data_IF_214689107222
#
_entry.id   IF_214689107222
#
_cell.length_a   1.000
_cell.length_b   1.000
_cell.length_c   1.000
_cell.angle_alpha   90.00
_cell.angle_beta   90.00
_cell.angle_gamma   90.00
#
_symmetry.space_group_name_H-M   'P 1'
#
loop_
_entity.id
_entity.type
_entity.pdbx_description
1 polymer ?
#
# COMPACT_ATOMS: atom_id res chain seq x y z
N UNK A 1 -13.64 -14.54 -38.97
CA UNK A 1 -13.60 -13.39 -39.72
C UNK A 1 -13.76 -12.15 -38.85
N UNK A 2 -12.01 -11.40 -39.39
CA UNK A 2 -12.42 -9.83 -38.70
C UNK A 2 -12.68 -9.05 -38.98
N UNK A 3 -13.32 -8.76 -38.38
CA UNK A 3 -14.49 -7.04 -38.54
C UNK A 3 -13.65 -6.49 -38.03
N UNK A 4 -12.55 -5.36 -38.77
CA UNK A 4 -12.29 -4.42 -38.66
C UNK A 4 -13.10 -3.04 -38.17
N UNK A 5 -13.66 -3.27 -37.39
CA UNK A 5 -14.59 -1.65 -36.86
C UNK A 5 -13.22 -0.57 -36.12
N UNK A 6 -13.34 0.60 -36.69
CA UNK A 6 -12.76 1.94 -36.28
C UNK A 6 -12.99 1.68 -34.49
N UNK A 7 -12.45 1.29 -33.45
CA UNK A 7 -12.39 1.58 -32.70
C UNK A 7 -11.71 2.84 -32.25
N UNK A 8 -12.19 3.51 -31.96
CA UNK A 8 -11.42 4.87 -31.42
C UNK A 8 -12.20 4.65 -29.98
N UNK A 9 -11.47 4.18 -29.09
CA UNK A 9 -10.99 4.48 -27.65
C UNK A 9 -11.13 5.64 -27.30
N UNK A 10 -12.06 6.12 -26.69
CA UNK A 10 -11.96 7.48 -26.54
C UNK A 10 -11.61 6.99 -24.54
N UNK A 11 -10.76 8.03 -23.70
CA UNK A 11 -10.49 8.00 -22.50
C UNK A 11 -10.79 9.63 -21.77
N UNK A 12 -11.53 9.30 -21.09
CA UNK A 12 -12.35 10.97 -20.42
C UNK A 12 -11.80 10.41 -19.15
N UNK A 13 -11.07 11.18 -18.24
CA UNK A 13 -10.54 10.91 -16.49
C UNK A 13 -11.84 12.14 -15.96
N UNK A 14 -12.73 11.60 -15.45
CA UNK A 14 -13.71 12.09 -14.63
C UNK A 14 -13.37 12.42 -13.29
N UNK A 15 -13.68 14.29 -12.88
CA UNK A 15 -13.58 14.40 -12.14
C UNK A 15 -15.00 14.40 -11.15
N UNK A 16 -14.40 14.43 -9.63
CA UNK A 16 -16.14 14.17 -8.58
C UNK A 16 -17.38 14.76 -9.40
N UNK A 17 -17.28 16.10 -9.82
CA UNK A 17 -18.52 16.75 -10.00
C UNK A 17 -18.85 16.82 -11.57
N UNK A 18 -17.95 16.45 -12.53
CA UNK A 18 -18.61 16.07 -13.69
C UNK A 18 -19.25 15.11 -14.45
N UNK A 19 -20.37 15.23 -15.04
CA UNK A 19 -21.24 14.86 -15.82
C UNK A 19 -20.20 14.39 -17.17
N UNK A 20 -20.17 12.87 -17.25
CA UNK A 20 -19.54 12.07 -18.05
C UNK A 20 -20.00 12.66 -19.53
N UNK A 21 -19.70 13.53 -20.28
CA UNK A 21 -19.82 14.13 -21.27
C UNK A 21 -18.74 13.95 -22.52
N UNK A 22 -19.41 12.80 -23.35
CA UNK A 22 -18.19 12.51 -24.64
C UNK A 22 -18.34 13.42 -25.72
N UNK A 23 -17.33 13.22 -26.31
CA UNK A 23 -17.44 14.18 -28.31
C UNK A 23 -19.00 13.72 -28.46
N UNK A 24 -19.69 14.75 -28.79
CA UNK A 24 -20.98 15.28 -29.06
C UNK A 24 -20.66 14.58 -31.11
N UNK A 25 -21.65 13.35 -31.50
CA UNK A 25 -21.60 13.00 -32.76
C UNK A 25 -22.72 13.67 -33.48
N UNK A 26 -22.43 13.88 -34.41
CA UNK A 26 -24.06 14.34 -35.51
C UNK A 26 -24.78 13.73 -35.46
N UNK A 27 -25.94 13.79 -35.25
CA UNK A 27 -27.28 12.58 -35.75
C UNK A 27 -27.24 12.27 -37.07
N UNK A 28 -26.50 12.75 -37.96
CA UNK A 28 -26.68 12.20 -39.59
C UNK A 28 -25.54 11.61 -39.53
N UNK A 29 -24.50 11.57 -39.04
CA UNK A 29 -23.28 10.39 -39.08
C UNK A 29 -23.31 9.26 -38.15
N UNK A 30 -24.29 9.77 -37.24
CA UNK A 30 -24.54 8.21 -36.56
C UNK A 30 -25.66 7.36 -36.91
N UNK A 31 -27.04 7.70 -38.26
CA UNK A 31 -27.43 7.34 -39.23
C UNK A 31 -27.24 7.16 -40.78
N UNK A 32 -25.93 7.55 -40.41
CA UNK A 32 -25.55 7.37 -41.89
C UNK A 32 -25.50 5.85 -42.17
N UNK A 33 -26.08 4.91 -42.95
CA UNK A 33 -25.55 3.51 -43.23
C UNK A 33 -24.70 2.68 -43.65
N UNK A 34 -23.55 3.77 -44.00
CA UNK A 34 -22.17 3.70 -44.11
C UNK A 34 -20.89 3.18 -42.91
N UNK A 35 -21.78 4.21 -41.81
CA UNK A 35 -20.98 4.13 -40.68
C UNK A 35 -20.80 3.44 -40.03
N UNK A 36 -21.73 1.72 -40.13
CA UNK A 36 -22.07 0.89 -39.32
C UNK A 36 -22.43 1.19 -37.90
N UNK A 37 -22.71 2.15 -37.28
CA UNK A 37 -23.19 2.17 -36.10
C UNK A 37 -24.34 1.39 -35.36
N UNK A 38 -25.20 1.74 -36.35
CA UNK A 38 -26.45 1.09 -36.30
C UNK A 38 -26.59 -0.56 -36.74
N UNK A 39 -26.95 -1.46 -36.17
CA UNK A 39 -26.90 -2.70 -36.52
C UNK A 39 -28.67 -3.12 -36.14
N UNK A 40 -29.44 -3.27 -37.47
CA UNK A 40 -30.16 -3.33 -37.59
C UNK A 40 -31.63 -2.43 -36.83
N UNK A 41 -30.91 -1.44 -37.20
CA UNK A 41 -32.09 0.05 -36.51
C UNK A 41 -31.69 0.27 -34.78
N UNK A 42 -30.73 -0.43 -34.21
CA UNK A 42 -30.69 -0.28 -33.30
C UNK A 42 -29.19 0.43 -33.00
N UNK A 43 -28.85 1.17 -31.97
CA UNK A 43 -27.64 1.94 -32.05
C UNK A 43 -27.38 0.94 -30.06
N UNK A 44 -26.18 0.11 -30.15
CA UNK A 44 -25.72 0.03 -29.12
C UNK A 44 -24.32 0.37 -28.65
N UNK A 45 -24.54 0.89 -27.24
CA UNK A 45 -23.09 2.16 -26.67
C UNK A 45 -22.64 0.90 -25.87
N UNK A 46 -21.40 0.51 -25.60
CA UNK A 46 -21.12 -0.15 -24.77
C UNK A 46 -20.23 0.74 -24.19
N UNK A 47 -19.70 1.08 -22.54
CA UNK A 47 -19.18 1.54 -21.70
C UNK A 47 -18.26 0.64 -20.75
N UNK A 48 -17.20 1.15 -20.12
CA UNK A 48 -16.77 0.87 -19.51
C UNK A 48 -16.22 2.07 -18.33
N UNK A 49 -16.32 1.66 -17.01
CA UNK A 49 -15.12 2.13 -16.23
C UNK A 49 -14.04 1.87 -15.72
N UNK A 50 -13.29 2.65 -15.70
CA UNK A 50 -11.74 2.60 -14.97
C UNK A 50 -11.58 3.29 -14.08
N UNK A 51 -11.21 2.46 -13.00
CA UNK A 51 -11.27 3.06 -11.33
C UNK A 51 -9.87 3.52 -11.52
N UNK A 52 -8.94 4.47 -11.42
CA UNK A 52 -7.64 4.87 -11.33
C UNK A 52 -7.33 4.82 -9.68
N UNK A 53 -8.18 5.70 -8.73
CA UNK A 53 -7.80 5.61 -7.39
C UNK A 53 -9.10 6.39 -6.84
N UNK A 54 -9.55 5.57 -5.39
CA UNK A 54 -10.82 5.71 -4.52
C UNK A 54 -10.31 6.53 -3.34
N UNK A 55 -10.68 7.45 -3.08
CA UNK A 55 -11.07 8.20 -1.74
C UNK A 55 -11.68 7.66 -0.69
N UNK A 56 -10.45 7.38 0.56
CA UNK A 56 -10.73 7.24 1.69
C UNK A 56 -11.70 7.72 2.74
N UNK A 57 -12.06 6.93 3.54
CA UNK A 57 -12.56 7.77 4.97
C UNK A 57 -12.01 8.98 5.02
N UNK A 58 -10.95 9.64 5.22
CA UNK A 58 -9.59 10.10 5.98
C UNK A 58 -9.55 11.23 4.98
N UNK A 59 -10.18 11.26 3.61
CA UNK A 59 -9.82 12.53 2.50
C UNK A 59 -8.28 12.08 1.51
N UNK A 60 -8.15 10.87 2.35
CA UNK A 60 -6.63 10.32 1.51
C UNK A 60 -7.15 9.69 0.70
N UNK A 61 -6.42 9.91 -0.83
CA UNK A 61 -6.61 8.76 -2.17
C UNK A 61 -5.74 7.75 -2.20
N UNK A 62 -6.66 6.66 -2.24
CA UNK A 62 -5.98 5.50 -2.54
C UNK A 62 -5.93 4.74 -3.76
N UNK A 63 -4.75 4.24 -4.24
CA UNK A 63 -4.40 3.27 -4.94
C UNK A 63 -5.84 2.58 -5.25
N UNK A 64 -6.39 2.26 -6.29
CA UNK A 64 -7.02 0.79 -6.57
C UNK A 64 -6.43 -0.47 -6.90
N UNK A 65 -6.08 -1.45 -6.34
CA UNK A 65 -5.52 -2.53 -6.55
C UNK A 65 -6.67 -3.37 -6.84
N UNK A 66 -7.55 -3.56 -7.24
CA UNK A 66 -8.64 -4.72 -7.26
C UNK A 66 -8.64 -4.68 -8.68
N UNK A 67 -8.09 -3.84 -9.86
CA UNK A 67 -8.40 -3.92 -11.20
C UNK A 67 -7.07 -3.88 -11.42
N UNK A 68 -6.60 -4.65 -12.71
CA UNK A 68 -6.06 -4.31 -13.44
C UNK A 68 -6.09 -2.87 -14.13
N UNK A 69 -4.65 -2.93 -15.04
CA UNK A 69 -4.88 -1.33 -15.79
C UNK A 69 -5.59 -1.82 -17.21
N UNK A 70 -6.42 -1.10 -17.30
CA UNK A 70 -7.30 -1.29 -18.44
C UNK A 70 -6.55 -0.79 -19.33
N UNK A 71 -6.17 -0.79 -20.86
CA UNK A 71 -6.13 -0.79 -22.02
C UNK A 71 -4.95 -0.48 -22.26
N UNK A 72 -3.83 -0.81 -21.26
CA UNK A 72 -2.54 -1.34 -21.65
C UNK A 72 -1.75 -2.78 -21.84
N UNK A 73 -1.25 -3.16 -23.23
CA UNK A 73 -1.27 -4.70 -23.86
C UNK A 73 -0.29 -5.23 -23.08
N UNK A 74 0.57 -4.54 -22.14
CA UNK A 74 1.83 -5.15 -21.12
C UNK A 74 1.06 -5.77 -19.70
N UNK A 75 0.72 -7.02 -19.40
CA UNK A 75 1.04 -7.11 -18.50
C UNK A 75 1.66 -7.48 -17.47
N UNK A 76 2.70 -7.22 -17.49
CA UNK A 76 4.21 -6.98 -17.33
C UNK A 76 4.20 -5.73 -16.21
N UNK A 77 3.45 -4.79 -16.74
CA UNK A 77 3.82 -3.64 -15.65
C UNK A 77 2.85 -3.53 -14.77
N UNK A 78 2.28 -4.91 -14.26
CA UNK A 78 1.32 -4.74 -12.90
C UNK A 78 2.23 -6.62 -12.41
N UNK A 79 2.40 -6.15 -10.99
CA UNK A 79 2.54 -7.52 -10.02
C UNK A 79 1.32 -8.37 -9.63
N UNK A 80 1.13 -9.48 -9.91
CA UNK A 80 -0.31 -10.20 -9.13
C UNK A 80 0.23 -10.68 -7.68
N UNK A 81 -0.40 -9.93 -6.70
CA UNK A 81 -0.84 -11.05 -5.46
C UNK A 81 -1.66 -11.64 -5.17
N UNK A 82 -1.58 -12.88 -4.95
CA UNK A 82 -2.82 -13.99 -4.41
C UNK A 82 -2.31 -14.51 -3.27
N UNK A 83 -3.68 -15.10 -3.09
CA UNK A 83 -3.74 -15.24 -1.42
C UNK A 83 -4.66 -16.83 -1.85
N UNK A 84 -4.06 -17.79 -0.91
CA UNK A 84 -4.72 -19.09 -1.34
C UNK A 84 -5.68 -19.40 -0.54
N UNK A 85 -6.68 -19.48 -1.35
CA UNK A 85 -8.55 -19.77 -0.78
C UNK A 85 -9.16 -18.43 -0.83
N UNK A 86 -8.58 -16.98 -1.61
CA UNK A 86 -9.35 -15.97 -1.95
C UNK A 86 -9.33 -16.10 -2.90
N UNK A 87 -10.40 -15.45 -3.91
CA UNK A 87 -10.49 -15.51 -4.75
C UNK A 87 -9.84 -14.57 -5.46
N UNK A 88 -10.22 -12.97 -5.19
CA UNK A 88 -9.91 -11.74 -5.27
C UNK A 88 -8.08 -11.45 -5.38
N UNK A 89 -7.42 -11.04 -6.28
CA UNK A 89 -6.27 -11.03 -6.08
C UNK A 89 -5.93 -9.20 -5.96
N UNK A 90 -4.82 -8.69 -5.59
CA UNK A 90 -4.11 -7.69 -5.61
C UNK A 90 -3.42 -7.23 -6.87
N UNK A 91 -3.93 -6.24 -7.56
CA UNK A 91 -2.35 -5.67 -8.73
C UNK A 91 -1.84 -4.40 -8.13
N UNK A 92 -0.69 -4.69 -8.31
CA UNK A 92 0.28 -3.35 -8.37
C UNK A 92 0.71 -3.09 -9.27
N UNK A 93 1.69 -1.46 -9.14
CA UNK A 93 2.58 -1.40 -9.92
C UNK A 93 4.00 -1.22 -10.13
N UNK A 94 4.38 -2.49 -11.10
CA UNK A 94 5.93 -3.03 -10.65
C UNK A 94 6.58 -1.72 -10.73
N UNK A 95 6.56 -0.99 -11.42
CA UNK A 95 7.98 0.13 -11.74
C UNK A 95 7.66 1.04 -10.09
N UNK A 96 6.79 1.24 -9.43
CA UNK A 96 6.65 1.65 -8.13
C UNK A 96 7.64 0.86 -6.96
N UNK A 97 6.89 -0.67 -7.23
CA UNK A 97 7.62 -1.75 -5.95
C UNK A 97 9.19 -1.92 -6.47
N UNK A 98 9.30 -1.75 -7.50
CA UNK A 98 11.09 -2.39 -8.26
C UNK A 98 12.00 -1.00 -8.12
N UNK A 99 11.15 -0.04 -8.15
CA UNK A 99 12.13 1.07 -7.83
C UNK A 99 12.45 1.13 -6.42
N UNK A 100 11.84 0.42 -5.39
CA UNK A 100 12.14 0.37 -3.84
C UNK A 100 12.51 -0.53 -3.58
N UNK A 101 12.27 -2.02 -4.17
CA UNK A 101 13.47 -2.83 -3.88
C UNK A 101 13.82 -3.99 -5.08
N UNK A 102 14.60 -4.96 -5.13
CA UNK A 102 14.88 -5.47 -6.04
C UNK A 102 14.32 -6.98 -5.81
N UNK A 103 12.82 -6.62 -4.78
CA UNK A 103 12.35 -8.04 -4.70
C UNK A 103 11.61 -8.88 -5.64
N UNK A 104 11.23 -7.66 -6.79
CA UNK A 104 10.06 -7.51 -7.33
C UNK A 104 10.36 -7.87 -8.99
N UNK A 105 11.10 -9.05 -8.56
CA UNK A 105 11.38 -9.59 -10.54
C UNK A 105 10.92 -10.11 -10.86
N UNK A 106 9.29 -11.09 -10.14
CA UNK A 106 8.88 -11.71 -10.85
C UNK A 106 6.90 -11.17 -11.16
N UNK A 107 6.18 -11.67 -11.72
CA UNK A 107 5.07 -10.93 -12.20
C UNK A 107 3.81 -11.86 -11.00
N UNK A 108 4.16 -12.45 -10.56
CA UNK A 108 3.17 -12.96 -9.47
C UNK A 108 3.70 -13.55 -8.24
N UNK A 109 3.41 -12.74 -6.93
CA UNK A 109 3.70 -13.03 -5.81
C UNK A 109 2.59 -13.91 -4.67
N UNK A 110 2.80 -14.86 -4.47
CA UNK A 110 1.46 -15.68 -3.17
C UNK A 110 1.95 -14.94 -1.81
N UNK A 111 1.01 -14.50 -0.96
CA UNK A 111 1.00 -14.40 0.30
C UNK A 111 -0.01 -14.90 1.32
N UNK A 112 0.56 -14.66 2.62
CA UNK A 112 -0.19 -15.63 3.48
C UNK A 112 -0.58 -14.64 4.70
N UNK A 113 0.06 -13.32 4.80
CA UNK A 113 -0.66 -12.04 5.19
C UNK A 113 -2.27 -12.04 5.21
N UNK A 114 -2.95 -11.23 6.17
CA UNK A 114 -4.05 -10.85 6.04
C UNK A 114 -4.07 -10.04 4.84
N UNK A 115 -5.40 -9.88 4.16
CA UNK A 115 -5.30 -9.12 2.77
C UNK A 115 -5.39 -7.68 3.07
N UNK A 116 -6.79 -7.04 4.17
CA UNK A 116 -5.85 -5.56 4.59
C UNK A 116 -4.66 -5.26 4.89
N UNK A 117 -3.94 -6.43 5.45
CA UNK A 117 -2.31 -5.70 5.67
C UNK A 117 -1.33 -5.87 4.52
N UNK A 118 -1.50 -6.64 3.91
CA UNK A 118 -1.01 -6.70 2.51
C UNK A 118 -1.61 -5.36 1.69
N UNK A 119 -2.93 -5.13 1.60
CA UNK A 119 -2.97 -3.83 0.95
C UNK A 119 -2.67 -2.69 1.53
N UNK A 120 -2.79 -2.71 3.06
CA UNK A 120 -2.23 -0.87 3.66
C UNK A 120 -0.19 -1.13 3.50
N UNK A 121 -0.17 -2.19 3.28
CA UNK A 121 1.28 -2.31 3.02
C UNK A 121 1.79 -1.43 1.41
N UNK A 122 0.68 -1.88 0.41
CA UNK A 122 0.81 -1.58 -0.71
C UNK A 122 0.54 -0.55 -0.98
N UNK A 123 -0.36 0.25 -0.28
CA UNK A 123 -1.25 1.93 -0.51
C UNK A 123 0.73 2.37 0.08
N UNK A 124 1.78 2.26 1.62
CA UNK A 124 2.67 2.60 1.75
C UNK A 124 3.46 2.54 0.89
N UNK A 125 3.91 1.64 0.26
CA UNK A 125 4.68 1.43 -0.88
C UNK A 125 4.49 1.94 -1.67
N UNK A 126 3.49 2.38 -2.22
CA UNK A 126 3.35 3.63 -3.57
C UNK A 126 3.09 4.68 -2.80
N UNK A 127 3.30 5.24 -1.17
CA UNK A 127 3.66 6.61 -1.00
C UNK A 127 2.46 6.93 -0.91
N UNK A 128 1.24 6.44 -0.23
CA UNK A 128 -0.02 6.48 0.38
C UNK A 128 0.23 6.64 1.81
N UNK A 129 0.10 7.77 2.24
CA UNK A 129 -0.05 8.16 3.92
C UNK A 129 -1.42 7.96 4.73
N UNK A 130 -1.30 7.22 4.84
CA UNK A 130 -2.33 6.11 5.53
C UNK A 130 -2.09 6.34 6.91
N UNK A 131 -3.22 6.95 7.60
CA UNK A 131 -3.26 6.81 9.36
C UNK A 131 -3.44 5.20 9.73
N UNK A 132 -2.49 4.74 10.40
CA UNK A 132 -2.38 3.46 10.56
C UNK A 132 -2.52 3.59 12.13
N UNK A 133 -3.43 2.38 12.99
CA UNK A 133 -3.69 2.37 14.46
C UNK A 133 -2.14 1.55 14.78
N UNK A 134 -1.54 1.55 15.89
CA UNK A 134 -0.47 0.91 16.14
C UNK A 134 -0.55 -0.59 16.18
N UNK A 135 -1.96 -1.19 16.52
CA UNK A 135 -1.64 -2.60 16.43
C UNK A 135 -1.44 -3.09 15.05
N UNK A 136 -1.71 -2.59 14.03
CA UNK A 136 -1.71 -2.60 12.64
C UNK A 136 0.04 -2.68 11.68
N UNK A 137 0.77 -1.95 12.74
CA UNK A 137 2.20 -2.10 11.92
C UNK A 137 3.21 -3.02 11.89
N UNK A 138 3.01 -4.20 13.21
CA UNK A 138 3.48 -5.28 13.13
C UNK A 138 3.29 -6.18 11.68
N UNK A 139 1.82 -6.37 11.33
CA UNK A 139 1.89 -7.32 10.21
C UNK A 139 2.53 -6.07 9.00
N UNK A 140 2.14 -5.06 8.51
CA UNK A 140 2.66 -4.20 7.59
C UNK A 140 4.20 -4.37 7.51
N UNK A 141 5.13 -4.28 8.91
CA UNK A 141 6.57 -4.58 8.75
C UNK A 141 6.98 -5.53 8.39
N UNK A 142 6.34 -6.79 8.87
CA UNK A 142 6.77 -8.27 8.56
C UNK A 142 6.92 -7.90 6.97
N UNK A 143 5.84 -7.61 6.62
CA UNK A 143 5.68 -7.66 4.66
C UNK A 143 6.59 -6.64 4.55
N UNK A 144 7.18 -5.64 4.62
CA UNK A 144 7.81 -4.77 4.20
C UNK A 144 9.35 -5.24 4.56
N UNK A 145 9.78 -6.07 5.80
CA UNK A 145 11.15 -6.76 5.92
C UNK A 145 10.73 -7.68 4.45
N UNK A 146 10.31 -8.99 4.40
CA UNK A 146 10.42 -10.01 3.47
C UNK A 146 10.62 -8.95 1.70
N UNK A 147 9.97 -8.01 1.70
CA UNK A 147 10.11 -7.55 0.38
C UNK A 147 11.29 -6.42 0.20
N UNK A 148 12.05 -6.09 1.66
CA UNK A 148 13.16 -4.85 1.81
C UNK A 148 12.47 -3.56 1.58
N UNK A 149 11.50 -3.18 1.87
CA UNK A 149 11.00 -1.96 1.63
C UNK A 149 11.57 -0.98 2.25
N UNK A 150 12.60 -0.48 2.78
CA UNK A 150 13.08 0.65 3.26
C UNK A 150 11.78 2.08 3.76
N UNK A 151 11.15 2.35 2.60
CA UNK A 151 10.34 3.40 2.23
C UNK A 151 9.23 3.44 3.33
N UNK A 152 8.69 2.03 3.07
CA UNK A 152 7.72 1.68 4.23
C UNK A 152 8.11 1.88 5.46
N UNK A 153 9.34 1.03 6.06
CA UNK A 153 9.97 0.96 7.43
C UNK A 153 10.13 2.26 8.09
N UNK A 154 10.63 3.55 7.07
CA UNK A 154 10.58 4.56 7.31
C UNK A 154 9.35 5.39 7.41
N UNK A 155 8.16 5.30 6.64
CA UNK A 155 6.93 5.69 6.87
C UNK A 155 6.65 5.16 8.48
N UNK A 156 6.11 4.13 8.68
CA UNK A 156 5.64 3.36 10.03
C UNK A 156 6.58 3.55 10.66
N UNK A 157 7.61 3.57 10.96
CA UNK A 157 8.98 4.41 12.19
C UNK A 157 8.47 5.82 12.37
N UNK A 158 8.44 6.63 11.37
CA UNK A 158 8.25 7.95 11.32
C UNK A 158 6.79 8.05 11.87
N UNK A 159 5.88 7.27 11.60
CA UNK A 159 4.24 7.37 12.55
C UNK A 159 3.89 7.38 13.53
N UNK A 160 4.91 6.10 13.66
CA UNK A 160 4.87 5.62 15.52
C UNK A 160 5.51 6.76 16.39
N UNK A 161 6.45 7.60 15.92
CA UNK A 161 7.19 8.59 16.69
C UNK A 161 6.01 9.58 16.38
N UNK A 162 5.43 10.26 15.52
CA UNK A 162 4.45 11.20 15.44
C UNK A 162 2.92 10.93 16.31
N UNK A 163 2.57 9.70 15.74
CA UNK A 163 1.17 9.55 16.47
C UNK A 163 1.14 9.49 18.10
N UNK A 164 2.72 9.75 19.24
CA UNK A 164 2.85 9.24 19.99
C UNK A 164 1.84 10.58 21.24
N UNK A 165 0.74 10.57 21.39
CA UNK A 165 -0.16 11.39 22.57
C UNK A 165 0.80 11.01 23.76
N UNK A 166 1.36 12.51 24.22
CA UNK A 166 2.25 12.42 25.52
C UNK A 166 1.42 11.15 26.63
N UNK A 167 -0.01 11.11 26.27
CA UNK A 167 -1.32 10.62 27.58
C UNK A 167 -1.31 9.28 27.03
N UNK A 168 -0.65 8.35 26.76
CA UNK A 168 -0.66 7.22 26.13
C UNK A 168 0.68 6.33 26.56
N UNK A 169 1.74 7.31 27.04
CA UNK A 169 3.12 6.91 27.60
C UNK A 169 2.75 6.24 29.04
N UNK A 170 2.25 4.83 29.02
CA UNK A 170 3.25 3.76 29.99
C UNK A 170 3.45 2.99 28.95
N UNK A 171 4.86 3.38 28.29
CA UNK A 171 5.65 2.73 27.48
C UNK A 171 5.56 1.08 27.57
N UNK A 172 4.28 0.62 27.05
CA UNK A 172 4.35 -1.01 27.20
C UNK A 172 5.29 -2.18 26.53
N UNK A 173 5.47 -2.92 27.26
CA UNK A 173 6.21 -3.59 26.88
C UNK A 173 6.23 -4.21 25.54
N UNK A 174 4.52 -4.13 24.93
CA UNK A 174 4.80 -4.51 23.68
C UNK A 174 5.31 -3.40 22.72
N UNK A 175 5.68 -2.10 22.82
CA UNK A 175 5.99 -1.37 21.85
C UNK A 175 7.49 -1.32 22.01
N UNK A 176 8.38 -1.37 22.77
CA UNK A 176 9.65 -2.13 23.02
C UNK A 176 9.71 -3.23 21.94
N UNK A 177 9.27 -4.33 22.67
CA UNK A 177 9.33 -5.62 21.89
C UNK A 177 9.36 -5.48 20.68
N UNK A 178 8.40 -4.60 19.93
CA UNK A 178 8.01 -4.43 18.57
C UNK A 178 9.37 -3.77 18.44
N UNK A 179 9.69 -2.89 19.01
CA UNK A 179 10.68 -2.15 18.60
C UNK A 179 11.95 -2.47 17.91
N UNK A 180 12.32 -3.59 19.46
CA UNK A 180 13.58 -4.37 19.09
C UNK A 180 13.21 -5.39 17.87
N UNK A 181 11.89 -6.29 17.60
CA UNK A 181 11.80 -7.53 17.03
C UNK A 181 12.18 -7.15 15.53
N UNK A 182 11.77 -5.91 15.21
CA UNK A 182 11.83 -4.93 13.78
C UNK A 182 12.70 -4.44 13.48
N UNK A 183 13.96 -3.93 14.79
CA UNK A 183 15.33 -3.51 14.58
C UNK A 183 14.60 -1.80 14.04
N UNK A 184 13.71 -0.96 15.10
CA UNK A 184 12.91 0.43 14.87
C UNK A 184 13.75 0.88 15.75
N UNK A 185 15.13 1.01 15.10
CA UNK A 185 16.25 1.71 15.88
C UNK A 185 15.71 3.22 16.24
N UNK A 186 15.24 4.13 15.63
CA UNK A 186 14.96 5.39 15.88
C UNK A 186 13.67 5.43 16.49
N UNK A 187 12.88 4.85 16.38
CA UNK A 187 11.35 4.27 17.36
C UNK A 187 12.06 3.70 18.64
N UNK A 188 13.09 3.25 18.78
CA UNK A 188 13.38 2.35 19.86
C UNK A 188 14.23 3.94 20.73
N UNK A 189 14.97 4.74 20.15
CA UNK A 189 15.38 5.80 20.79
C UNK A 189 14.56 6.78 21.36
N UNK A 190 13.64 6.32 20.62
CA UNK A 190 12.18 8.12 20.83
C UNK A 190 11.58 6.64 21.96
N UNK A 191 11.73 5.61 22.19
CA UNK A 191 10.89 5.03 23.13
C UNK A 191 11.36 4.72 24.69
N UNK A 192 12.90 4.83 24.30
CA UNK A 192 13.93 5.33 25.65
C UNK A 192 14.10 6.52 26.11
N UNK A 193 13.97 7.73 25.14
CA UNK A 193 14.08 8.77 25.97
C UNK A 193 12.87 9.62 26.91
N UNK A 194 11.62 8.61 26.40
CA UNK A 194 10.61 9.10 27.40
C UNK A 194 10.06 8.32 28.77
N UNK A 195 10.99 7.26 28.40
CA UNK A 195 10.89 6.15 29.85
C UNK A 195 11.52 6.43 31.14
N UNK A 196 10.53 6.27 31.89
CA UNK A 196 10.94 6.31 33.50
C UNK A 196 11.50 5.33 33.92
N UNK A 197 11.98 5.77 34.78
CA UNK A 197 13.73 5.03 35.64
C UNK A 197 13.97 3.87 35.58
N UNK A 198 15.25 3.17 35.75
CA UNK A 198 15.66 1.92 34.93
C UNK A 198 15.13 0.87 35.15
N UNK A 199 14.40 0.33 36.36
CA UNK A 199 13.97 -0.57 36.91
C UNK A 199 12.56 -1.03 35.54
N UNK A 200 11.85 0.34 34.81
CA UNK A 200 11.13 -0.34 33.55
C UNK A 200 12.04 -0.87 32.67
N UNK A 201 12.93 -0.50 32.17
CA UNK A 201 13.88 -1.29 31.27
C UNK A 201 14.71 -2.17 31.86
N UNK A 202 14.51 -2.71 32.88
CA UNK A 202 15.16 -3.59 33.09
C UNK A 202 14.19 -5.04 33.03
N UNK A 203 13.02 -4.70 33.28
CA UNK A 203 11.61 -5.84 33.27
C UNK A 203 11.40 -5.93 31.96
N UNK A 204 11.62 -4.65 31.17
CA UNK A 204 11.37 -5.12 29.71
C UNK A 204 12.52 -6.11 28.86
N UNK A 205 13.78 -5.92 29.48
CA UNK A 205 14.88 -6.24 29.19
C UNK A 205 14.66 -8.21 29.63
N UNK A 206 14.41 -8.55 30.54
CA UNK A 206 14.23 -9.84 31.52
C UNK A 206 13.04 -10.47 30.03
N UNK A 207 12.18 -8.95 29.78
CA UNK A 207 10.56 -9.71 29.04
C UNK A 207 11.52 -10.35 27.35
N UNK A 208 12.20 -9.71 27.11
CA UNK A 208 13.12 -9.76 25.44
C UNK A 208 13.84 -10.66 25.71
N UNK A 209 14.05 -11.44 24.62
CA UNK A 209 15.17 -12.19 24.39
C UNK A 209 16.56 -11.51 23.57
N UNK A 210 16.97 -11.21 24.90
CA UNK A 210 18.30 -10.32 24.46
C UNK A 210 19.31 -10.40 23.29
N UNK A 211 19.39 -12.00 23.52
CA UNK A 211 20.13 -12.49 22.47
C UNK A 211 19.68 -12.76 21.20
N UNK A 212 18.59 -12.26 21.13
CA UNK A 212 17.91 -12.13 19.86
C UNK A 212 17.98 -10.64 19.20
N UNK A 213 18.11 -10.10 20.05
CA UNK A 213 18.54 -8.56 19.52
C UNK A 213 19.39 -7.80 18.70
N UNK A 214 19.13 -7.53 17.81
CA UNK A 214 20.33 -6.79 16.98
C UNK A 214 21.33 -5.92 17.59
N UNK A 215 22.64 -6.04 17.15
CA UNK A 215 23.65 -5.27 17.75
C UNK A 215 23.47 -4.05 17.76
N UNK A 216 22.74 -3.41 16.79
CA UNK A 216 22.68 -2.03 16.98
C UNK A 216 21.03 -1.62 17.97
N UNK A 217 20.35 -2.54 18.20
CA UNK A 217 18.98 -1.81 19.01
C UNK A 217 20.18 -2.49 20.83
N UNK A 218 20.94 -3.27 20.79
CA UNK A 218 21.38 -3.18 21.92
C UNK A 218 22.69 -2.45 22.24
N UNK A 219 23.11 -1.79 21.08
CA UNK A 219 23.70 -0.34 21.38
C UNK A 219 23.41 0.30 21.74
N UNK A 220 21.73 0.87 21.40
CA UNK A 220 21.34 1.76 21.55
C UNK A 220 20.77 1.77 23.22
N UNK A 221 20.65 0.41 23.48
CA UNK A 221 20.00 0.25 25.02
C UNK A 221 21.04 0.25 26.32
N UNK A 222 22.29 -0.11 25.42
CA UNK A 222 23.49 -0.38 26.61
C UNK A 222 23.84 1.10 26.07
N UNK A 223 24.42 2.15 25.41
CA UNK A 223 24.12 3.41 25.58
C UNK A 223 23.23 4.09 26.91
N UNK A 224 21.67 3.88 26.53
CA UNK A 224 21.22 4.69 27.36
C UNK A 224 21.19 4.12 29.20
N UNK A 225 21.61 2.90 29.28
CA UNK A 225 21.74 2.89 30.84
C UNK A 225 23.01 3.02 30.99
N UNK A 226 24.12 3.02 30.54
CA UNK A 226 24.90 3.86 31.06
C UNK A 226 25.20 5.61 31.04
N UNK A 227 24.74 5.85 30.10
CA UNK A 227 25.23 7.62 29.76
C UNK A 227 23.58 8.19 30.19
N UNK A 228 23.39 8.15 31.07
CA UNK A 228 22.71 9.15 32.00
C UNK A 228 23.56 10.19 33.06
#
# INVERSE_FOLDING_TARGET
>A
MYINGCEKNYQLILQPDWIPSGRSWKVETLLNKNSRFLRNGALTIEYGFYIEAVEGTNDVWNFNFYDRLYGRPNELEMITFTKKGVCENLYSHKQILSFHSPCFKDETYEFEDDYKTMERFLQIAHGVKLDIIIAHFPGVLNIAERFQMRNVFHFCERQLIEDNDERIWVGTSHQFRMALALNLTHYLTHLLKHLKPEEQLKDIMEDVEIDEMSGDCMKICVKYFFDK
#
